data_IF_737329517026
#
_entry.id   IF_737329517026
#
_cell.length_a   1.000
_cell.length_b   1.000
_cell.length_c   1.000
_cell.angle_alpha   90.00
_cell.angle_beta   90.00
_cell.angle_gamma   90.00
#
_symmetry.space_group_name_H-M   'P 1'
#
loop_
_entity.id
_entity.type
_entity.pdbx_description
1 polymer ?
#
# COMPACT_ATOMS: atom_id res chain seq x y z
N UNK A 1 1.58 20.94 47.26
CA UNK A 1 1.12 20.20 46.61
C UNK A 1 0.21 20.13 45.62
N UNK A 2 0.72 18.97 44.33
CA UNK A 2 0.27 19.06 43.10
C UNK A 2 0.79 18.88 41.99
N UNK A 3 2.31 20.35 42.21
CA UNK A 3 3.16 20.58 40.99
C UNK A 3 4.04 19.40 40.05
N UNK A 4 4.48 17.83 41.00
CA UNK A 4 5.61 17.46 40.46
C UNK A 4 5.40 15.95 39.99
N UNK A 5 3.45 15.69 40.03
CA UNK A 5 3.56 14.47 39.01
C UNK A 5 3.38 14.25 37.28
N UNK A 6 3.94 16.01 36.85
CA UNK A 6 3.46 15.86 35.58
C UNK A 6 4.50 15.77 34.68
N UNK A 7 6.10 15.73 35.25
CA UNK A 7 7.02 15.75 34.48
C UNK A 7 7.80 14.60 33.93
N UNK A 8 6.93 13.38 33.88
CA UNK A 8 7.21 11.77 33.57
C UNK A 8 5.93 11.09 33.07
N UNK A 9 4.80 11.93 32.07
CA UNK A 9 4.20 11.36 31.06
C UNK A 9 5.18 11.32 29.92
N UNK A 10 6.06 10.00 29.94
CA UNK A 10 6.83 9.89 28.56
C UNK A 10 5.46 9.65 27.96
N UNK A 11 5.37 10.98 27.01
CA UNK A 11 4.65 10.46 25.43
C UNK A 11 5.14 9.06 24.64
N UNK A 12 4.91 8.33 25.29
CA UNK A 12 5.16 6.77 24.34
C UNK A 12 4.02 7.08 23.53
N UNK A 13 4.57 6.99 21.66
CA UNK A 13 3.54 6.91 20.70
C UNK A 13 2.34 5.68 21.28
N UNK A 14 1.14 6.62 21.40
CA UNK A 14 -0.25 5.48 21.52
C UNK A 14 0.21 4.40 21.02
N UNK A 15 0.23 3.51 21.48
CA UNK A 15 -0.46 1.47 20.41
C UNK A 15 -1.51 1.34 20.36
N UNK A 16 -1.09 1.32 19.16
CA UNK A 16 -3.31 1.39 18.39
C UNK A 16 -3.89 0.00 19.43
N UNK A 17 -4.90 0.52 19.41
CA UNK A 17 -5.85 -0.45 20.82
C UNK A 17 -6.86 -1.64 19.69
N UNK A 18 -6.57 -2.59 20.10
CA UNK A 18 -7.33 -3.80 18.89
C UNK A 18 -8.72 -3.20 18.39
N UNK A 19 -9.47 -2.37 18.89
CA UNK A 19 -10.78 -1.66 18.23
C UNK A 19 -10.18 -0.81 17.44
N UNK A 20 -8.89 0.01 17.52
CA UNK A 20 -8.54 1.04 15.89
C UNK A 20 -7.97 0.05 15.37
N UNK A 21 -7.13 -1.10 15.51
CA UNK A 21 -6.53 -2.06 14.37
C UNK A 21 -7.52 -2.38 13.78
N UNK A 22 -8.71 -3.19 14.40
CA UNK A 22 -9.94 -3.69 13.75
C UNK A 22 -11.05 -2.92 13.72
N UNK A 23 -11.15 -1.61 13.31
CA UNK A 23 -12.07 -0.98 12.50
C UNK A 23 -11.27 -0.22 11.44
N UNK A 24 -9.79 -0.39 11.23
CA UNK A 24 -8.78 -0.09 10.05
C UNK A 24 -8.60 -1.33 9.06
N UNK A 25 -8.44 -2.43 9.86
CA UNK A 25 -8.61 -3.40 8.85
C UNK A 25 -9.63 -4.18 8.08
N UNK A 26 -11.32 -3.54 8.68
CA UNK A 26 -12.25 -3.73 8.04
C UNK A 26 -12.23 -3.11 7.06
N UNK A 27 -11.63 -1.62 7.13
CA UNK A 27 -11.99 -0.64 5.77
C UNK A 27 -10.83 -0.68 4.82
N UNK A 28 -9.82 -1.24 5.25
CA UNK A 28 -9.01 -1.40 4.14
C UNK A 28 -8.66 -2.36 2.64
N UNK A 29 -7.96 -2.26 2.12
CA UNK A 29 -7.92 -3.75 0.97
C UNK A 29 -6.31 -4.15 1.11
N UNK A 30 -5.67 -3.89 1.46
CA UNK A 30 -4.02 -4.34 1.25
C UNK A 30 -3.31 -4.06 2.63
N UNK A 31 -2.25 -4.49 3.02
CA UNK A 31 -1.21 -4.35 4.24
C UNK A 31 -0.47 -2.44 3.94
N UNK A 32 -0.55 -2.12 2.45
CA UNK A 32 0.24 -0.67 2.61
C UNK A 32 -0.95 -0.04 3.09
N UNK A 33 -2.06 -0.09 3.19
CA UNK A 33 -3.53 0.61 3.35
C UNK A 33 -3.71 0.51 4.91
N UNK A 34 -3.55 0.02 5.05
CA UNK A 34 -3.06 -0.68 6.83
C UNK A 34 -2.67 0.36 7.77
N UNK A 35 -0.98 -0.17 7.15
CA UNK A 35 -0.13 0.68 7.72
C UNK A 35 -0.15 2.47 7.56
N UNK A 36 0.00 2.84 6.79
CA UNK A 36 -0.62 4.01 6.33
C UNK A 36 -1.67 4.68 6.88
N UNK A 37 -3.16 4.00 7.28
CA UNK A 37 -3.73 4.57 7.92
C UNK A 37 -3.37 4.25 9.35
N UNK A 38 -3.02 3.31 10.01
CA UNK A 38 -2.40 3.33 11.01
C UNK A 38 -1.50 4.19 11.60
N UNK A 39 0.01 4.13 10.64
CA UNK A 39 0.89 4.95 11.35
C UNK A 39 0.28 6.60 10.71
N UNK A 40 -0.42 7.00 10.64
CA UNK A 40 -0.54 8.39 10.74
C UNK A 40 -0.99 9.30 12.00
N UNK A 41 -1.82 7.94 12.57
CA UNK A 41 -2.06 8.38 14.26
C UNK A 41 -0.81 8.12 15.19
N UNK A 42 -0.48 6.72 15.15
CA UNK A 42 0.37 5.77 16.24
C UNK A 42 2.10 6.08 15.66
N UNK A 43 2.45 6.26 14.26
CA UNK A 43 3.73 6.68 13.62
C UNK A 43 3.78 4.54 13.42
N UNK A 44 5.51 4.77 13.26
CA UNK A 44 5.86 3.54 13.01
C UNK A 44 5.18 2.11 13.79
N UNK A 45 5.09 1.55 13.13
CA UNK A 45 4.06 0.41 13.83
C UNK A 45 4.89 -1.32 13.47
N UNK A 46 4.68 -2.33 14.23
CA UNK A 46 5.36 -3.25 14.02
C UNK A 46 5.33 -4.37 13.13
N UNK A 47 5.89 -4.91 12.75
CA UNK A 47 5.52 -5.80 11.20
C UNK A 47 4.28 -6.65 11.83
N UNK A 48 4.51 -7.49 12.60
CA UNK A 48 3.33 -8.24 13.20
C UNK A 48 1.85 -7.25 13.55
N UNK A 49 1.84 -6.66 13.15
CA UNK A 49 0.65 -5.89 12.84
C UNK A 49 -0.37 -6.53 11.86
N UNK A 50 -0.02 -6.86 10.54
CA UNK A 50 -1.05 -7.65 9.84
C UNK A 50 -1.92 -8.57 10.71
N UNK A 51 -0.68 -9.67 10.89
CA UNK A 51 -1.11 -10.99 11.79
C UNK A 51 -1.71 -10.62 12.66
N UNK A 52 -2.23 -9.84 13.54
CA UNK A 52 -2.66 -8.71 14.91
C UNK A 52 -3.92 -8.56 13.81
N UNK A 53 -4.14 -7.89 12.88
CA UNK A 53 -5.22 -7.22 12.48
C UNK A 53 -6.17 -8.71 12.19
N UNK A 54 -5.42 -9.52 11.15
CA UNK A 54 -6.01 -10.65 10.98
C UNK A 54 -6.57 -11.29 12.03
N UNK A 55 -6.17 -11.80 12.69
CA UNK A 55 -6.33 -12.62 13.81
C UNK A 55 -7.59 -11.84 14.01
N UNK A 56 -7.96 -10.64 14.56
CA UNK A 56 -9.03 -9.55 15.49
C UNK A 56 -9.90 -9.55 14.33
N UNK A 57 -10.01 -9.70 13.10
CA UNK A 57 -10.91 -9.59 11.95
C UNK A 57 -11.50 -11.48 11.98
N UNK A 58 -11.00 -12.50 11.98
CA UNK A 58 -11.34 -13.83 12.36
C UNK A 58 -11.75 -13.82 13.64
N UNK A 59 -11.53 -13.56 14.56
CA UNK A 59 -12.02 -13.62 16.36
C UNK A 59 -13.49 -12.77 16.06
N UNK A 60 -13.89 -11.72 15.00
CA UNK A 60 -15.06 -10.83 14.97
C UNK A 60 -15.51 -11.67 13.63
N UNK A 61 -15.45 -13.00 13.51
CA UNK A 61 -16.13 -13.21 12.03
C UNK A 61 -15.97 -12.74 10.80
N UNK A 62 -15.45 -12.00 10.42
CA UNK A 62 -14.90 -10.86 9.24
C UNK A 62 -13.98 -11.63 8.62
N UNK A 63 -14.56 -11.88 7.16
CA UNK A 63 -13.98 -12.47 6.28
C UNK A 63 -12.89 -11.34 5.31
N UNK A 64 -11.23 -11.46 5.56
CA UNK A 64 -10.79 -10.24 5.03
C UNK A 64 -9.31 -11.27 4.16
N UNK A 65 -9.10 -11.11 2.93
CA UNK A 65 -8.14 -11.29 2.30
C UNK A 65 -7.02 -10.48 2.13
N UNK A 66 -6.75 -9.41 2.44
CA UNK A 66 -5.61 -8.16 2.23
C UNK A 66 -4.48 -9.12 2.78
N UNK A 67 -4.63 -9.66 3.65
CA UNK A 67 -3.76 -10.28 4.38
C UNK A 67 -2.71 -11.22 4.05
N UNK A 68 -3.42 -12.31 2.74
CA UNK A 68 -2.87 -13.46 2.30
C UNK A 68 -1.85 -12.72 1.36
N UNK A 69 -1.07 -13.78 0.75
CA UNK A 69 -0.05 -13.56 0.38
C UNK A 69 -0.48 -13.77 -1.16
N UNK A 70 0.32 -12.73 -1.89
CA UNK A 70 -0.26 -12.50 -3.46
C UNK A 70 -1.96 -12.06 -3.17
N UNK A 71 -2.17 -11.47 -2.62
CA UNK A 71 -3.82 -10.81 -3.04
C UNK A 71 -3.51 -9.13 -3.22
N UNK A 72 -4.62 -9.45 -4.40
CA UNK A 72 -4.24 -8.08 -5.56
C UNK A 72 -5.54 -7.26 -5.17
N UNK A 73 -5.14 -5.63 -4.55
CA UNK A 73 -6.50 -4.67 -4.32
C UNK A 73 -7.20 -4.69 -5.62
N UNK A 74 -8.56 -4.79 -5.74
CA UNK A 74 -9.47 -4.47 -7.18
C UNK A 74 -9.31 -3.30 -7.76
N UNK A 75 -8.79 -2.27 -6.49
CA UNK A 75 -8.84 -0.92 -6.52
C UNK A 75 -7.34 -0.29 -7.05
N UNK A 76 -6.30 -1.27 -6.76
CA UNK A 76 -5.13 -0.79 -6.35
C UNK A 76 -4.79 -0.62 -4.84
N UNK A 77 -3.81 -0.27 -4.72
CA UNK A 77 -2.96 -0.12 -3.01
C UNK A 77 -2.46 1.38 -3.52
N UNK A 78 -2.73 2.84 -3.30
CA UNK A 78 -2.13 3.46 -3.13
C UNK A 78 -1.28 3.41 -2.00
N UNK A 79 0.06 3.49 -2.19
CA UNK A 79 0.66 3.56 -1.25
C UNK A 79 1.62 5.28 -0.96
N UNK A 80 1.22 5.12 0.09
CA UNK A 80 2.40 6.75 0.33
C UNK A 80 3.49 6.00 -0.19
N UNK A 81 4.24 4.95 0.32
CA UNK A 81 5.64 4.86 0.06
C UNK A 81 6.14 3.86 -0.82
N UNK A 82 5.99 4.75 -2.08
CA UNK A 82 6.51 4.56 -2.96
C UNK A 82 7.17 5.30 -4.47
N UNK A 83 7.79 6.51 -3.41
CA UNK A 83 8.67 7.43 -3.87
C UNK A 83 10.25 6.86 -3.89
N UNK A 84 10.84 5.39 -4.22
CA UNK A 84 12.04 4.66 -3.95
C UNK A 84 11.80 3.53 -5.49
N UNK A 85 10.59 3.13 -5.66
CA UNK A 85 10.98 2.55 -7.16
C UNK A 85 10.78 3.63 -7.91
N UNK A 86 12.28 4.02 -8.35
CA UNK A 86 12.74 4.04 -10.01
C UNK A 86 11.90 2.82 -10.40
N UNK A 87 11.16 3.44 -11.08
CA UNK A 87 10.30 2.33 -12.44
C UNK A 87 12.26 3.17 -13.44
N UNK A 88 12.92 2.72 -14.07
CA UNK A 88 13.93 2.90 -14.99
C UNK A 88 12.63 3.39 -16.05
N UNK A 89 12.77 4.61 -16.66
CA UNK A 89 12.04 5.29 -17.60
C UNK A 89 12.51 3.96 -18.76
N UNK A 90 11.32 3.34 -19.29
CA UNK A 90 11.79 2.19 -20.21
C UNK A 90 11.48 3.64 -21.42
N UNK A 91 12.77 4.20 -21.67
CA UNK A 91 12.84 5.30 -22.99
C UNK A 91 12.20 4.52 -24.29
N UNK A 92 11.25 4.28 -24.39
CA UNK A 92 11.25 3.52 -25.71
C UNK A 92 11.00 4.56 -26.45
N UNK A 93 12.43 4.01 -27.12
CA UNK A 93 13.16 4.45 -28.52
C UNK A 93 11.60 2.94 -29.49
N UNK A 94 10.99 3.72 -29.90
CA UNK A 94 10.87 3.05 -31.05
C UNK A 94 11.94 3.47 -32.34
N UNK A 95 12.54 2.87 -32.61
CA UNK A 95 13.33 2.55 -33.65
C UNK A 95 12.16 2.49 -35.11
N UNK A 96 12.28 3.33 -35.78
CA UNK A 96 11.12 3.40 -36.80
C UNK A 96 11.45 2.28 -38.03
N UNK A 97 11.21 1.05 -37.62
CA UNK A 97 11.04 0.79 -38.80
C UNK A 97 10.73 1.09 -40.33
N UNK A 98 11.72 2.37 -40.94
CA UNK A 98 11.51 2.37 -42.39
C UNK A 98 11.40 1.11 -43.13
N UNK A 99 10.13 0.72 -43.91
CA UNK A 99 9.93 -0.42 -44.46
C UNK A 99 9.97 0.33 -46.16
N UNK A 100 10.69 -0.39 -46.56
CA UNK A 100 11.25 -0.01 -48.38
C UNK A 100 10.28 -0.52 -49.34
N UNK A 101 9.35 0.24 -49.32
CA UNK A 101 8.38 -0.41 -50.57
C UNK A 101 8.07 0.72 -51.62
N UNK A 102 9.34 0.52 -52.13
CA UNK A 102 9.35 1.26 -53.48
C UNK A 102 9.83 0.09 -54.84
N UNK A 103 8.91 -0.43 -55.38
CA UNK A 103 8.52 -0.47 -56.52
C UNK A 103 7.48 -1.55 -57.24
N UNK A 104 7.09 -0.43 -58.42
CA UNK A 104 6.66 -1.08 -59.43
C UNK A 104 5.24 -1.80 -59.47
N UNK A 105 3.81 -0.88 -60.23
CA UNK A 105 3.26 -1.62 -60.77
C UNK A 105 3.35 -0.45 -62.08
N UNK A 106 3.88 -0.82 -63.20
CA UNK A 106 3.62 -0.04 -64.37
C UNK A 106 2.19 -0.72 -65.15
N UNK A 107 1.89 0.19 -66.46
CA UNK A 107 0.98 -0.10 -67.20
C UNK A 107 -0.75 0.10 -67.02
N UNK A 108 -0.69 1.54 -67.78
CA UNK A 108 -2.28 1.39 -68.17
C UNK A 108 -2.21 2.65 -69.28
N UNK A 109 -2.37 2.51 -70.42
CA UNK A 109 -1.86 2.46 -72.00
C UNK A 109 -3.38 3.78 -72.17
#
# INVERSE_FOLDING_TARGET
VAQTLFSKIQKTRPHPSNFDVLSVARSVCCKTSLLAALEVKYGSLPKNIFVKAAKLCSDNGIQIDWHQEGFICPKGCKSRYNSNALLPMQLTTVDFLEAPVDSLNDDEM
#
